data_IF_034181900254
#
_entry.id   IF_034181900254
#
_cell.length_a   1.000
_cell.length_b   1.000
_cell.length_c   1.000
_cell.angle_alpha   90.00
_cell.angle_beta   90.00
_cell.angle_gamma   90.00
#
_symmetry.space_group_name_H-M   'P 1'
#
loop_
_entity.id
_entity.type
_entity.pdbx_description
1 polymer ?
#
# COMPACT_ATOMS: atom_id res chain seq x y z
N UNK A 1 29.15 -6.79 1.56
CA UNK A 1 28.75 -5.36 1.12
C UNK A 1 27.59 -5.41 2.09
N UNK A 2 27.21 -4.75 3.66
CA UNK A 2 26.45 -4.64 4.45
C UNK A 2 24.98 -3.94 3.77
N UNK A 3 23.72 -4.92 3.82
CA UNK A 3 22.19 -4.61 3.30
C UNK A 3 22.09 -3.89 4.50
N UNK A 4 21.55 -2.60 4.19
CA UNK A 4 21.06 -1.74 4.60
C UNK A 4 19.46 -2.17 5.57
N UNK A 5 19.75 -2.76 6.37
CA UNK A 5 18.65 -2.50 7.53
C UNK A 5 17.52 -1.95 7.29
N UNK A 6 16.40 -2.46 6.16
CA UNK A 6 15.23 -1.51 6.47
C UNK A 6 14.46 -1.40 8.05
N UNK A 7 14.34 0.09 8.52
CA UNK A 7 14.14 0.09 9.56
C UNK A 7 12.57 0.13 9.82
N UNK A 8 12.11 -1.15 10.13
CA UNK A 8 10.92 -1.68 10.50
C UNK A 8 10.48 -0.89 11.74
N UNK A 9 10.87 0.20 12.36
CA UNK A 9 10.46 0.68 13.73
C UNK A 9 9.94 2.36 13.37
N UNK A 10 9.80 2.76 12.39
CA UNK A 10 8.74 4.05 11.96
C UNK A 10 7.99 3.98 12.68
N UNK A 11 7.52 5.20 13.84
CA UNK A 11 7.07 5.71 14.92
C UNK A 11 5.60 5.99 13.73
N UNK A 12 5.35 6.81 12.30
CA UNK A 12 4.31 7.06 11.73
C UNK A 12 3.68 5.62 10.60
N UNK A 13 4.80 5.20 10.86
CA UNK A 13 4.08 3.72 10.19
C UNK A 13 3.12 2.37 11.06
N UNK A 14 2.15 3.32 11.31
CA UNK A 14 1.19 2.17 12.39
C UNK A 14 -0.22 3.18 11.92
N UNK A 15 -0.95 1.17 11.65
CA UNK A 15 -2.52 1.78 11.71
C UNK A 15 -2.95 2.36 12.50
N UNK A 16 -3.69 3.45 12.19
CA UNK A 16 -4.16 4.02 13.58
C UNK A 16 -5.34 2.93 14.22
N UNK A 17 -5.82 3.96 15.00
CA UNK A 17 -7.18 3.03 16.52
C UNK A 17 -7.96 3.29 15.22
N UNK A 18 -8.91 1.79 15.80
CA UNK A 18 -9.66 1.40 14.48
C UNK A 18 -11.25 2.65 15.24
N UNK A 19 -11.17 3.16 15.94
CA UNK A 19 -12.30 3.54 16.65
C UNK A 19 -12.07 5.29 15.97
N UNK A 20 -10.87 5.37 15.52
CA UNK A 20 -10.32 7.02 15.34
C UNK A 20 -10.87 7.41 13.96
N UNK A 21 -11.39 6.67 13.16
CA UNK A 21 -11.99 6.78 11.86
C UNK A 21 -13.71 5.82 12.11
N UNK A 22 -14.39 6.91 11.55
CA UNK A 22 -15.93 6.83 11.34
C UNK A 22 -16.17 6.33 9.72
N UNK A 23 -16.83 5.10 9.15
CA UNK A 23 -17.40 5.05 7.95
C UNK A 23 -17.65 5.56 7.31
N UNK A 24 -18.23 7.11 7.89
CA UNK A 24 -18.17 8.20 6.83
C UNK A 24 -16.75 8.78 6.30
N UNK A 25 -16.06 8.58 7.02
CA UNK A 25 -14.84 9.83 7.11
C UNK A 25 -13.26 8.83 6.07
N UNK A 26 -14.05 7.30 5.93
CA UNK A 26 -13.82 6.17 5.17
C UNK A 26 -13.99 6.66 3.59
N UNK A 27 -15.68 6.59 3.79
CA UNK A 27 -15.92 6.53 2.30
C UNK A 27 -15.65 8.10 1.70
N UNK A 28 -15.60 9.78 2.67
CA UNK A 28 -14.80 10.59 2.32
C UNK A 28 -13.73 10.88 1.86
N UNK A 29 -12.49 9.74 2.40
CA UNK A 29 -11.14 9.42 2.12
C UNK A 29 -11.44 9.21 0.72
N UNK A 30 -12.11 7.70 0.27
CA UNK A 30 -12.21 6.98 -1.17
C UNK A 30 -12.74 8.19 -1.85
N UNK A 31 -13.24 9.25 -2.02
CA UNK A 31 -13.75 10.27 -3.04
C UNK A 31 -11.90 11.09 -3.07
N UNK A 32 -11.46 11.16 -2.27
CA UNK A 32 -10.11 12.11 -2.53
C UNK A 32 -8.88 11.69 -2.95
N UNK A 33 -9.04 10.35 -3.05
CA UNK A 33 -7.73 9.57 -3.12
C UNK A 33 -8.05 8.45 -4.19
N UNK A 34 -6.60 8.05 -4.95
CA UNK A 34 -6.47 7.09 -6.18
C UNK A 34 -5.56 5.99 -6.07
N UNK A 35 -5.71 4.93 -6.06
CA UNK A 35 -4.60 3.86 -6.60
C UNK A 35 -4.35 4.17 -8.20
N UNK A 36 -3.29 4.65 -8.43
CA UNK A 36 -2.27 5.04 -9.62
C UNK A 36 -1.22 3.99 -9.94
N UNK A 37 -0.69 3.14 -9.33
CA UNK A 37 -0.21 1.98 -9.28
C UNK A 37 1.29 2.65 -9.67
N UNK A 38 2.47 1.73 -9.86
CA UNK A 38 3.53 2.24 -9.82
C UNK A 38 4.21 1.42 -11.43
N UNK A 39 4.85 2.47 -12.26
CA UNK A 39 5.57 1.87 -13.43
C UNK A 39 6.89 1.34 -13.08
N UNK A 40 6.95 1.78 -12.04
CA UNK A 40 8.75 1.15 -11.51
C UNK A 40 8.79 -0.80 -11.79
N UNK A 41 7.58 -1.21 -11.52
CA UNK A 41 8.23 -2.61 -10.58
C UNK A 41 6.79 -3.59 -11.59
N UNK A 42 6.55 -3.73 -12.75
CA UNK A 42 5.54 -4.43 -13.43
C UNK A 42 6.36 -4.95 -14.67
N UNK A 43 6.39 -6.14 -14.46
CA UNK A 43 7.17 -7.39 -15.40
C UNK A 43 6.57 -6.98 -17.03
N UNK A 44 5.09 -6.40 -16.63
CA UNK A 44 4.15 -6.16 -18.33
C UNK A 44 3.71 -4.75 -18.48
N UNK A 45 4.60 -3.94 -18.90
CA UNK A 45 4.24 -2.54 -19.31
C UNK A 45 3.03 -2.13 -19.83
N UNK A 46 2.70 -2.95 -20.82
CA UNK A 46 1.53 -2.95 -21.86
C UNK A 46 0.69 -2.87 -21.20
N UNK A 47 0.07 -3.22 -19.88
CA UNK A 47 -1.45 -3.08 -19.30
C UNK A 47 -1.66 -1.81 -18.55
N UNK A 48 -1.11 -0.73 -18.78
CA UNK A 48 -0.81 0.44 -18.16
C UNK A 48 -1.15 1.74 -19.21
N UNK A 49 -1.18 1.12 -20.75
CA UNK A 49 -1.11 2.46 -21.71
C UNK A 49 0.46 3.41 -21.67
N UNK A 50 1.24 2.84 -21.02
CA UNK A 50 2.56 3.70 -21.08
C UNK A 50 3.80 3.00 -22.50
N UNK A 51 3.87 3.61 -23.36
CA UNK A 51 4.50 3.69 -24.14
C UNK A 51 5.73 4.80 -24.08
N UNK A 52 7.14 4.29 -23.72
CA UNK A 52 7.65 2.81 -23.94
C UNK A 52 7.85 2.21 -22.46
N UNK A 53 8.04 0.87 -23.24
CA UNK A 53 8.51 -0.27 -22.14
C UNK A 53 9.84 -0.12 -21.45
N UNK A 54 9.48 -0.02 -19.82
CA UNK A 54 11.15 0.50 -19.32
C UNK A 54 10.92 -0.97 -18.01
N UNK A 55 12.34 -1.24 -18.02
CA UNK A 55 12.66 -2.68 -17.47
C UNK A 55 12.66 -2.16 -15.82
N UNK A 56 11.99 -3.32 -14.99
CA UNK A 56 12.29 -2.97 -13.71
C UNK A 56 13.76 -3.00 -13.44
N UNK A 57 14.42 -2.13 -12.42
CA UNK A 57 15.54 -1.62 -12.13
C UNK A 57 16.16 -3.12 -10.76
N UNK A 58 17.20 -3.81 -11.14
CA UNK A 58 17.47 -4.99 -9.74
C UNK A 58 17.35 -4.78 -8.62
N UNK A 59 17.46 -3.66 -8.09
CA UNK A 59 17.19 -3.17 -6.73
C UNK A 59 16.52 -3.06 -5.80
N UNK A 60 14.97 -2.81 -6.45
CA UNK A 60 14.02 -2.39 -6.03
C UNK A 60 12.65 -3.93 -5.44
N UNK A 61 12.77 -4.39 -4.62
CA UNK A 61 11.68 -5.63 -4.05
C UNK A 61 11.10 -5.89 -5.36
N UNK A 62 10.76 -6.27 -6.45
CA UNK A 62 9.84 -6.49 -6.90
C UNK A 62 8.36 -6.93 -6.74
N UNK A 63 7.09 -5.88 -6.77
CA UNK A 63 5.67 -6.44 -6.74
C UNK A 63 5.43 -7.90 -6.81
N UNK A 64 5.68 -8.27 -7.89
CA UNK A 64 5.55 -9.25 -8.63
C UNK A 64 6.07 -10.62 -8.30
N UNK A 65 6.67 -10.60 -7.55
CA UNK A 65 7.99 -11.64 -7.35
C UNK A 65 7.19 -13.25 -7.24
N UNK A 66 6.48 -13.14 -6.40
CA UNK A 66 5.30 -14.34 -6.20
C UNK A 66 3.70 -14.14 -7.26
N UNK A 67 3.82 -12.85 -7.71
CA UNK A 67 2.35 -13.27 -8.51
C UNK A 67 2.41 -11.68 -8.97
N UNK A 68 1.56 -11.33 -10.44
CA UNK A 68 1.34 -10.27 -11.16
C UNK A 68 0.22 -9.70 -10.09
N UNK A 69 0.16 -8.19 -9.90
CA UNK A 69 -1.44 -8.06 -9.74
C UNK A 69 -1.84 -6.90 -10.34
N UNK A 70 -3.43 -7.24 -11.09
CA UNK A 70 -3.97 -6.17 -11.95
C UNK A 70 -4.11 -5.24 -11.28
N UNK A 71 -4.02 -3.97 -11.74
CA UNK A 71 -4.27 -2.63 -11.10
C UNK A 71 -5.40 -2.59 -10.82
N UNK A 72 -6.59 -3.46 -10.79
CA UNK A 72 -8.35 -3.67 -10.67
C UNK A 72 -8.03 -4.05 -9.31
N UNK A 73 -7.13 -5.05 -9.07
CA UNK A 73 -7.00 -5.65 -8.05
C UNK A 73 -6.32 -4.99 -7.14
N UNK A 74 -5.17 -4.29 -7.54
CA UNK A 74 -4.83 -3.19 -6.76
C UNK A 74 -5.06 -2.45 -6.09
N UNK A 75 -6.55 -1.69 -6.86
CA UNK A 75 -7.17 -0.86 -6.66
C UNK A 75 -8.21 -1.12 -5.81
N UNK A 76 -8.52 -2.20 -5.88
CA UNK A 76 -9.91 -3.05 -5.32
C UNK A 76 -9.24 -3.17 -3.62
N UNK A 77 -8.38 -4.01 -3.55
CA UNK A 77 -7.33 -4.34 -2.19
C UNK A 77 -7.18 -2.78 -1.67
N UNK A 78 -6.31 -1.78 -2.38
CA UNK A 78 -6.56 0.03 -1.95
C UNK A 78 -7.83 0.22 -1.00
N UNK A 79 -8.81 0.13 -1.56
CA UNK A 79 -10.51 0.52 -1.35
C UNK A 79 -10.41 -0.54 0.13
N UNK A 80 -10.49 -1.59 -0.07
CA UNK A 80 -10.73 -2.25 1.11
C UNK A 80 -10.00 -2.17 1.98
N UNK A 81 -8.63 -1.61 2.25
CA UNK A 81 -7.94 -1.57 3.08
C UNK A 81 -8.62 0.13 3.82
N UNK A 82 -8.88 1.01 3.16
CA UNK A 82 -9.60 2.59 3.60
C UNK A 82 -11.07 2.02 4.53
N UNK A 83 -11.97 1.21 3.76
CA UNK A 83 -13.18 0.95 4.14
C UNK A 83 -13.23 0.28 5.50
N UNK A 84 -12.00 -0.65 5.67
CA UNK A 84 -11.48 -1.35 7.29
C UNK A 84 -10.78 -0.49 7.83
N UNK A 85 -10.72 0.78 7.18
CA UNK A 85 -9.37 1.47 8.55
C UNK A 85 -8.21 1.44 8.23
N UNK A 86 -7.79 0.08 7.73
CA UNK A 86 -6.56 0.47 7.53
C UNK A 86 -5.53 1.07 6.99
N UNK A 87 -5.67 2.51 7.70
CA UNK A 87 -4.60 3.69 7.44
C UNK A 87 -3.95 4.08 8.45
N UNK A 88 -2.82 4.75 8.05
CA UNK A 88 -2.09 5.63 9.00
C UNK A 88 -2.60 6.56 9.35
N UNK A 89 -2.43 7.66 10.46
CA UNK A 89 -2.51 8.52 11.56
C UNK A 89 -2.95 9.89 10.35
N UNK A 90 -3.63 10.58 10.63
CA UNK A 90 -3.61 11.99 9.56
C UNK A 90 -4.53 13.12 10.40
N UNK A 91 -3.94 14.55 10.26
CA UNK A 91 -4.16 15.22 10.58
C UNK A 91 -5.98 15.53 10.27
N UNK A 92 -7.21 15.97 10.68
CA UNK A 92 -8.55 16.50 10.07
C UNK A 92 -7.94 17.12 8.82
N UNK A 93 -8.60 16.69 7.55
CA UNK A 93 -8.65 17.46 6.37
C UNK A 93 -7.86 16.53 5.69
N UNK A 94 -6.74 16.30 6.17
CA UNK A 94 -5.58 15.86 5.72
C UNK A 94 -5.70 13.92 4.80
N UNK A 95 -4.90 13.42 4.27
CA UNK A 95 -4.84 12.14 3.84
C UNK A 95 -3.96 11.54 4.53
N UNK A 96 -4.03 9.99 4.81
CA UNK A 96 -3.09 8.85 5.01
C UNK A 96 -1.83 8.52 4.55
N UNK A 97 -0.93 9.14 4.94
CA UNK A 97 0.43 8.59 4.51
C UNK A 97 0.80 6.86 3.87
N UNK A 98 -0.15 6.27 4.75
CA UNK A 98 0.16 4.79 4.44
C UNK A 98 -1.36 4.13 4.35
N UNK A 99 -1.23 3.24 3.46
CA UNK A 99 -3.18 2.67 3.42
C UNK A 99 -2.37 0.95 3.22
N UNK A 100 -2.84 0.36 4.51
CA UNK A 100 -2.55 -1.54 4.37
C UNK A 100 -3.74 -1.97 3.55
N UNK A 101 -3.37 -3.35 3.16
CA UNK A 101 -4.39 -4.34 2.58
C UNK A 101 -4.12 -5.67 2.98
N UNK A 102 -4.62 -6.63 2.99
CA UNK A 102 -4.59 -7.83 3.30
C UNK A 102 -5.46 -8.81 1.67
N UNK A 103 -5.01 -9.57 1.19
CA UNK A 103 -5.84 -10.13 0.31
C UNK A 103 -6.16 -11.65 0.55
N UNK A 104 -6.81 -12.42 -0.38
CA UNK A 104 -7.65 -13.63 0.15
C UNK A 104 -6.51 -14.84 0.72
N UNK A 105 -5.14 -14.49 0.29
CA UNK A 105 -4.19 -15.57 0.68
C UNK A 105 -3.09 -15.09 1.47
N UNK A 106 -3.22 -13.75 1.65
CA UNK A 106 -2.87 -13.54 3.78
C UNK A 106 -1.62 -12.68 3.27
N UNK A 107 -1.52 -12.18 1.97
CA UNK A 107 -0.73 -11.70 1.46
C UNK A 107 -0.54 -9.53 1.79
N UNK A 108 0.33 -9.58 2.62
CA UNK A 108 0.18 -7.76 2.91
C UNK A 108 0.55 -6.74 1.88
N UNK A 109 0.36 -6.14 1.81
CA UNK A 109 0.39 -4.64 0.83
C UNK A 109 0.42 -3.58 1.69
N UNK A 110 1.44 -2.57 1.14
CA UNK A 110 1.33 -0.92 1.43
C UNK A 110 1.38 -0.35 0.55
N UNK A 111 0.01 0.60 0.69
CA UNK A 111 0.23 1.72 -0.21
C UNK A 111 0.31 2.90 0.09
N UNK A 112 1.80 3.63 -0.54
CA UNK A 112 1.94 5.04 0.12
C UNK A 112 1.67 6.25 -0.76
N UNK A 113 1.16 7.47 -0.47
CA UNK A 113 1.03 8.43 -1.40
C UNK A 113 2.32 9.17 -1.56
N UNK A 114 2.72 10.03 -2.96
CA UNK A 114 4.03 10.34 -3.10
C UNK A 114 3.80 12.09 -2.20
N UNK A 115 5.12 12.43 -1.75
CA UNK A 115 5.26 13.57 -1.15
C UNK A 115 4.62 14.74 -2.15
N UNK A 116 4.99 14.66 -2.98
CA UNK A 116 4.30 15.74 -4.32
C UNK A 116 3.07 15.65 -4.92
N UNK A 117 2.30 14.57 -4.32
CA UNK A 117 0.94 13.99 -4.62
C UNK A 117 0.56 12.96 -3.95
N UNK A 118 -0.36 14.19 -2.81
CA UNK A 118 -0.56 13.30 -1.78
C UNK A 118 -1.94 12.58 -1.89
N UNK A 119 -2.83 13.06 -2.78
CA UNK A 119 -4.15 11.89 -3.28
C UNK A 119 -3.74 10.68 -4.24
N UNK A 120 -2.43 10.24 -4.75
CA UNK A 120 -1.77 9.49 -5.82
C UNK A 120 -1.32 8.40 -5.15
N UNK A 121 -1.57 6.90 -4.90
CA UNK A 121 -0.94 6.12 -3.87
C UNK A 121 0.16 4.91 -4.95
N UNK A 122 0.71 4.59 -4.49
CA UNK A 122 1.48 3.22 -4.87
C UNK A 122 1.87 2.27 -4.28
N UNK A 123 1.23 0.87 -4.41
CA UNK A 123 1.06 -0.53 -3.44
C UNK A 123 2.13 -0.74 -3.76
N UNK A 124 2.54 -1.54 -3.00
CA UNK A 124 4.23 -2.76 -2.80
C UNK A 124 3.40 -3.72 -1.89
N UNK A 125 4.38 -5.00 -2.38
CA UNK A 125 4.00 -6.17 -1.01
C UNK A 125 4.82 -5.66 -0.43
N UNK A 126 4.55 -6.04 1.21
CA UNK A 126 5.27 -6.44 2.08
C UNK A 126 5.96 -8.01 1.99
N UNK A 127 7.48 -7.76 1.72
CA UNK A 127 8.00 -9.31 1.53
C UNK A 127 8.32 -9.87 2.78
N UNK A 128 9.07 -10.72 2.98
CA UNK A 128 9.92 -11.81 4.02
C UNK A 128 10.96 -10.94 4.42
N UNK A 129 11.47 -10.22 4.00
CA UNK A 129 12.80 -9.16 4.53
C UNK A 129 11.93 -8.11 5.80
N UNK A 130 10.38 -7.80 5.59
CA UNK A 130 9.78 -7.39 6.45
C UNK A 130 8.98 -7.49 7.67
N UNK A 131 8.97 -9.16 7.99
CA UNK A 131 8.06 -9.89 8.84
C UNK A 131 7.42 -9.43 9.71
N UNK A 132 8.24 -8.42 10.11
CA UNK A 132 7.37 -7.69 11.63
C UNK A 132 5.93 -6.60 11.13
N UNK A 133 6.49 -6.08 10.13
CA UNK A 133 5.40 -5.27 9.75
C UNK A 133 4.47 -6.15 9.11
N UNK A 134 4.47 -7.32 8.62
CA UNK A 134 3.49 -8.33 8.18
C UNK A 134 2.34 -8.78 9.00
N UNK A 135 3.13 -9.37 9.54
CA UNK A 135 2.54 -9.67 11.30
C UNK A 135 1.66 -8.74 12.04
N UNK A 136 2.25 -7.80 11.76
CA UNK A 136 1.52 -6.62 12.62
C UNK A 136 0.77 -5.73 12.13
N UNK A 137 0.24 -5.72 10.60
CA UNK A 137 -0.80 -6.03 9.73
C UNK A 137 -1.89 -6.76 9.64
N UNK A 138 -1.28 -8.06 9.40
CA UNK A 138 -2.35 -9.33 9.47
C UNK A 138 -3.23 -9.49 11.26
N UNK A 139 -2.05 -8.93 12.11
CA UNK A 139 -3.21 -9.22 13.48
C UNK A 139 -3.81 -8.17 13.29
N UNK A 140 -3.55 -6.56 12.83
CA UNK A 140 -4.32 -5.56 12.21
C UNK A 140 -5.96 -5.41 11.86
N UNK A 141 -5.19 -5.99 10.89
CA UNK A 141 -6.68 -6.70 9.98
C UNK A 141 -7.26 -8.16 10.49
N UNK A 142 -7.11 -8.93 11.23
CA UNK A 142 -7.94 -9.51 12.13
C UNK A 142 -8.64 -9.17 13.12
N UNK A 143 -8.29 -7.52 13.47
CA UNK A 143 -9.07 -7.15 14.80
C UNK A 143 -10.07 -6.52 13.98
N UNK A 144 -10.52 -6.10 12.71
CA UNK A 144 -11.63 -5.36 12.07
C UNK A 144 -12.45 -5.78 11.07
#
# INVERSE_FOLDING_TARGET
MAGRKREGNRPDRRVWEAAATSLQQRRALLEKVRYVGSANHKLHPGDYGFTPSHNPRPTKSACDALRSILITEASQLFRDGILRGMVSRFEPGGLPKYVWAVDGDGEVYEAKAKPDQESDYHGYRIGEDEMAVRQYVLAEWKKR
#
